data_IF_701577911578
#
_entry.id   IF_701577911578
#
_cell.length_a   1.000
_cell.length_b   1.000
_cell.length_c   1.000
_cell.angle_alpha   90.00
_cell.angle_beta   90.00
_cell.angle_gamma   90.00
#
_symmetry.space_group_name_H-M   'P 1'
#
loop_
_entity.id
_entity.type
_entity.pdbx_description
1 polymer ?
#
# COMPACT_ATOMS: atom_id res chain seq x y z
N UNK A 1 -43.88 8.30 11.44
CA UNK A 1 -42.93 8.67 12.36
C UNK A 1 -41.58 9.34 11.58
N UNK A 2 -41.30 10.65 11.48
CA UNK A 2 -40.52 11.28 10.83
C UNK A 2 -39.26 10.89 11.41
N UNK A 3 -38.38 10.16 10.88
CA UNK A 3 -36.98 10.00 11.50
C UNK A 3 -36.12 11.49 12.16
N UNK A 4 -35.95 11.23 13.30
CA UNK A 4 -35.39 12.49 13.79
C UNK A 4 -33.98 13.01 12.75
N UNK A 5 -34.15 14.20 12.22
CA UNK A 5 -32.70 14.71 11.07
C UNK A 5 -31.81 15.11 12.34
N UNK A 6 -30.68 14.57 12.03
CA UNK A 6 -29.24 14.68 13.02
C UNK A 6 -29.07 16.48 12.74
N UNK A 7 -29.81 16.99 11.86
CA UNK A 7 -29.69 18.32 11.49
C UNK A 7 -30.33 19.39 12.21
N UNK A 8 -31.40 18.70 13.31
CA UNK A 8 -32.08 19.68 14.10
C UNK A 8 -30.92 20.44 15.37
N UNK A 9 -29.75 19.79 15.31
CA UNK A 9 -28.65 20.76 16.11
C UNK A 9 -27.32 20.76 15.76
N UNK A 10 -27.27 22.00 14.83
CA UNK A 10 -26.21 22.37 14.03
C UNK A 10 -25.19 22.50 15.31
N UNK A 11 -25.14 23.03 16.24
CA UNK A 11 -24.24 22.96 17.47
C UNK A 11 -23.55 21.52 17.60
N UNK A 12 -24.74 21.44 17.93
CA UNK A 12 -24.19 19.62 18.17
C UNK A 12 -23.57 18.62 17.37
N UNK A 13 -23.66 19.33 16.03
CA UNK A 13 -23.51 18.61 14.59
C UNK A 13 -21.92 18.42 14.42
N UNK A 14 -21.97 20.24 14.87
CA UNK A 14 -20.08 20.76 14.84
C UNK A 14 -19.69 20.20 15.63
N UNK A 15 -19.93 20.38 17.05
CA UNK A 15 -19.05 19.42 18.04
C UNK A 15 -18.44 18.19 17.82
N UNK A 16 -19.87 17.38 17.18
CA UNK A 16 -19.52 15.96 16.68
C UNK A 16 -18.05 15.80 15.40
N UNK A 17 -18.19 16.57 14.60
CA UNK A 17 -17.34 16.98 13.71
C UNK A 17 -15.79 17.49 14.55
N UNK A 18 -15.70 17.95 15.03
CA UNK A 18 -14.82 18.81 16.40
C UNK A 18 -13.99 17.68 16.53
N UNK A 19 -15.28 17.37 17.56
CA UNK A 19 -14.22 15.59 18.55
C UNK A 19 -13.82 14.75 17.63
N UNK A 20 -14.69 14.05 16.15
CA UNK A 20 -14.02 12.99 15.59
C UNK A 20 -12.85 13.70 15.08
N UNK A 21 -12.58 15.18 14.27
CA UNK A 21 -11.35 15.41 14.16
C UNK A 21 -10.28 15.33 14.84
N UNK A 22 -10.26 15.55 16.46
CA UNK A 22 -9.28 15.51 17.28
C UNK A 22 -9.14 13.64 17.60
N UNK A 23 -9.84 13.14 17.45
CA UNK A 23 -9.57 11.61 17.66
C UNK A 23 -8.73 11.04 16.60
N UNK A 24 -9.29 11.57 15.40
CA UNK A 24 -8.47 11.61 14.08
C UNK A 24 -7.11 11.91 14.02
N UNK A 25 -7.25 13.24 15.09
CA UNK A 25 -5.39 13.31 14.56
C UNK A 25 -4.06 12.77 15.58
N UNK A 26 -5.28 12.52 17.23
CA UNK A 26 -4.94 12.23 18.16
C UNK A 26 -4.29 10.63 17.60
N UNK A 27 -5.55 9.83 17.29
CA UNK A 27 -5.07 8.04 16.97
C UNK A 27 -4.62 7.76 15.69
N UNK A 28 -5.10 8.27 14.61
CA UNK A 28 -4.72 8.15 13.58
C UNK A 28 -3.21 8.05 13.41
N UNK A 29 -2.63 7.34 12.43
CA UNK A 29 -1.56 6.92 11.95
C UNK A 29 -1.27 8.36 10.47
N UNK A 30 -2.08 8.48 10.12
CA UNK A 30 -2.47 8.96 8.65
C UNK A 30 -1.65 10.23 8.63
N UNK A 31 -1.56 11.31 9.42
CA UNK A 31 -0.80 12.28 9.83
C UNK A 31 0.62 12.05 9.97
N UNK A 32 1.10 11.32 10.87
CA UNK A 32 2.68 10.85 10.91
C UNK A 32 2.97 10.40 9.65
N UNK A 33 2.15 9.33 8.83
CA UNK A 33 2.75 8.47 7.75
C UNK A 33 3.04 10.17 6.74
N UNK A 34 1.75 10.65 6.45
CA UNK A 34 1.98 11.83 5.44
C UNK A 34 3.42 12.48 5.96
N UNK A 35 3.11 13.14 6.75
CA UNK A 35 4.63 13.81 7.51
C UNK A 35 6.28 13.20 7.18
N UNK A 36 5.81 11.98 7.15
CA UNK A 36 7.50 10.89 6.96
C UNK A 36 7.41 11.05 5.46
N UNK A 37 6.26 10.94 4.54
CA UNK A 37 6.69 10.73 3.07
C UNK A 37 7.02 12.14 2.73
N UNK A 38 6.57 13.35 3.36
CA UNK A 38 6.93 14.55 2.52
C UNK A 38 8.32 14.80 3.02
N UNK A 39 8.98 13.96 4.15
CA UNK A 39 10.21 14.62 4.52
C UNK A 39 11.31 13.32 4.23
N UNK A 40 10.62 12.43 3.42
CA UNK A 40 11.32 11.87 2.16
C UNK A 40 11.45 11.78 1.19
N UNK A 41 10.16 12.38 0.53
CA UNK A 41 10.38 12.94 -1.05
C UNK A 41 11.55 14.51 -1.12
N UNK A 42 11.43 15.18 -0.13
CA UNK A 42 12.16 16.34 0.14
C UNK A 42 13.80 15.90 0.03
N UNK A 43 14.02 14.93 1.23
CA UNK A 43 15.41 14.07 1.28
C UNK A 43 16.13 13.90 -0.11
N UNK A 44 15.27 13.77 -0.94
CA UNK A 44 15.50 13.07 -2.63
C UNK A 44 15.31 11.66 -2.28
N UNK A 45 14.56 10.94 -1.56
CA UNK A 45 14.08 9.57 -1.13
C UNK A 45 12.76 9.10 -2.34
N UNK A 46 13.25 8.09 -3.14
CA UNK A 46 11.97 7.85 -4.29
C UNK A 46 10.41 7.86 -3.48
N UNK A 47 9.65 8.54 -4.50
CA UNK A 47 8.12 7.52 -3.46
C UNK A 47 7.75 6.44 -3.91
N UNK A 48 7.56 5.64 -2.64
CA UNK A 48 6.61 4.53 -2.55
C UNK A 48 5.36 4.35 -2.97
N UNK A 49 4.85 5.32 -3.45
CA UNK A 49 3.47 5.28 -4.50
C UNK A 49 4.14 4.98 -5.74
N UNK A 50 3.38 3.89 -6.06
CA UNK A 50 3.48 2.69 -7.78
C UNK A 50 3.50 3.65 -7.88
N UNK A 51 3.92 3.12 -9.22
CA UNK A 51 3.77 4.02 -10.82
C UNK A 51 2.90 3.92 -10.93
N UNK A 52 2.01 4.97 -12.01
CA UNK A 52 0.64 4.77 -12.15
C UNK A 52 -0.44 5.16 -11.26
N UNK A 53 -0.16 5.45 -10.05
CA UNK A 53 -1.03 6.20 -8.82
C UNK A 53 -0.55 7.61 -8.63
N UNK A 54 -1.46 8.55 -8.90
CA UNK A 54 -0.87 9.94 -8.38
C UNK A 54 -0.78 9.77 -7.30
N UNK A 55 0.39 10.77 -6.95
CA UNK A 55 0.71 10.80 -5.73
C UNK A 55 0.41 12.85 -5.57
N UNK A 56 -0.37 13.20 -4.99
CA UNK A 56 -0.94 14.73 -4.79
C UNK A 56 0.38 15.55 -3.76
N UNK A 57 1.49 14.68 -3.04
CA UNK A 57 2.41 15.17 -2.62
C UNK A 57 3.74 15.41 -3.28
N UNK A 58 4.12 14.87 -3.91
CA UNK A 58 4.87 14.48 -5.16
C UNK A 58 4.88 15.36 -6.20
N UNK A 59 5.89 16.46 -6.02
CA UNK A 59 6.48 17.48 -7.21
C UNK A 59 5.98 16.71 -8.64
N UNK A 60 5.93 17.25 -9.67
CA UNK A 60 5.52 17.14 -10.90
C UNK A 60 7.46 16.33 -11.48
N UNK A 61 7.70 15.01 -11.92
CA UNK A 61 8.89 14.16 -11.86
C UNK A 61 9.95 13.85 -10.93
N UNK A 62 9.02 13.76 -9.20
CA UNK A 62 9.31 13.09 -8.59
C UNK A 62 9.93 11.88 -9.06
N UNK A 63 11.09 11.26 -8.62
CA UNK A 63 11.43 9.46 -9.07
C UNK A 63 10.32 8.59 -8.36
N UNK A 64 10.08 8.26 -8.46
CA UNK A 64 9.05 6.79 -7.92
C UNK A 64 9.55 5.13 -7.72
N UNK A 65 9.25 4.81 -6.86
CA UNK A 65 9.73 3.41 -6.73
C UNK A 65 9.07 2.83 -7.76
N UNK A 66 9.73 1.68 -8.56
CA UNK A 66 8.77 1.24 -10.12
C UNK A 66 8.40 -0.07 -9.11
N UNK A 67 7.63 -0.70 -9.83
CA UNK A 67 7.21 -2.19 -9.62
C UNK A 67 8.52 -3.26 -9.23
N UNK A 68 9.44 -3.26 -10.11
CA UNK A 68 10.78 -4.23 -9.41
C UNK A 68 11.19 -3.45 -8.35
N UNK A 69 11.03 -2.31 -7.57
CA UNK A 69 12.03 -1.91 -6.69
C UNK A 69 10.62 -2.37 -5.32
N UNK A 70 9.58 -2.29 -5.79
CA UNK A 70 8.66 -2.49 -4.38
C UNK A 70 8.52 -4.10 -4.60
N UNK A 71 8.61 -4.92 -5.39
CA UNK A 71 8.64 -6.39 -5.22
C UNK A 71 9.77 -7.29 -5.39
N UNK A 72 10.85 -6.43 -4.93
CA UNK A 72 12.54 -6.58 -5.23
C UNK A 72 12.92 -7.40 -6.59
N UNK A 73 14.46 -7.08 -6.17
CA UNK A 73 14.82 -8.22 -7.47
C UNK A 73 14.18 -9.24 -7.83
N UNK A 74 13.33 -9.57 -8.80
CA UNK A 74 13.02 -10.93 -10.04
C UNK A 74 14.55 -10.85 -10.63
N UNK A 75 15.56 -10.03 -10.32
CA UNK A 75 16.44 -10.49 -11.28
C UNK A 75 17.62 -12.19 -11.44
N UNK A 76 17.11 -12.83 -10.34
CA UNK A 76 17.56 -13.95 -9.92
C UNK A 76 16.33 -15.16 -10.48
N UNK A 77 16.42 -15.19 -12.02
CA UNK A 77 15.42 -16.09 -12.86
C UNK A 77 16.06 -17.55 -11.84
N UNK A 78 15.21 -18.43 -12.05
CA UNK A 78 15.70 -19.40 -11.58
C UNK A 78 16.87 -20.51 -13.08
N UNK A 79 17.78 -20.68 -12.84
CA UNK A 79 18.38 -21.80 -13.61
C UNK A 79 17.48 -22.73 -14.28
N UNK A 80 17.76 -22.92 -15.67
CA UNK A 80 16.71 -23.79 -16.42
C UNK A 80 17.17 -24.78 -16.19
N UNK A 81 18.40 -25.33 -15.38
CA UNK A 81 18.54 -26.54 -14.83
C UNK A 81 17.61 -27.00 -13.65
N UNK A 82 17.65 -26.09 -13.05
CA UNK A 82 16.91 -26.67 -11.18
C UNK A 82 15.32 -26.29 -11.88
N UNK A 83 14.45 -25.83 -13.21
CA UNK A 83 13.44 -25.98 -13.63
C UNK A 83 13.00 -27.19 -14.12
N UNK A 84 14.24 -27.86 -14.92
CA UNK A 84 14.32 -29.34 -15.21
C UNK A 84 13.71 -30.21 -14.46
N UNK A 85 14.93 -29.76 -13.30
CA UNK A 85 15.16 -30.79 -12.12
C UNK A 85 13.86 -31.24 -11.27
N UNK A 86 12.83 -29.57 -11.39
CA UNK A 86 11.29 -30.26 -10.81
C UNK A 86 10.42 -30.48 -11.65
N UNK A 87 10.67 -30.24 -12.99
CA UNK A 87 9.83 -31.07 -14.24
C UNK A 87 10.32 -32.59 -13.73
N UNK A 88 11.11 -33.24 -14.00
CA UNK A 88 11.29 -34.27 -13.76
C UNK A 88 10.90 -35.33 -12.26
N UNK A 89 11.41 -34.21 -10.96
CA UNK A 89 10.77 -34.99 -10.16
C UNK A 89 9.24 -34.92 -9.49
N UNK A 90 8.70 -34.15 -9.92
CA UNK A 90 7.23 -33.81 -10.12
C UNK A 90 6.38 -35.22 -10.86
N UNK A 91 6.76 -35.53 -11.99
CA UNK A 91 7.09 -36.64 -13.23
C UNK A 91 7.28 -37.57 -12.41
N UNK A 92 8.42 -38.30 -11.24
CA UNK A 92 8.60 -39.18 -11.11
C UNK A 92 7.63 -39.66 -9.57
N UNK A 93 7.14 -38.29 -8.65
CA UNK A 93 6.34 -38.43 -7.57
C UNK A 93 4.94 -38.74 -8.19
N UNK A 94 4.87 -38.35 -9.21
CA UNK A 94 3.53 -38.62 -10.34
C UNK A 94 3.24 -40.30 -10.46
N UNK A 95 4.29 -40.39 -11.24
CA UNK A 95 4.62 -42.01 -11.53
C UNK A 95 4.30 -43.07 -10.24
N UNK A 96 5.26 -42.75 -9.02
CA UNK A 96 5.57 -43.44 -7.63
C UNK A 96 3.74 -43.72 -6.99
N UNK A 97 2.86 -42.47 -7.00
CA UNK A 97 1.94 -42.33 -6.58
C UNK A 97 0.70 -43.11 -7.21
N UNK A 98 0.63 -43.94 -8.79
CA UNK A 98 -0.16 -44.43 -9.46
C UNK A 98 0.27 -46.19 -9.42
N UNK A 99 0.92 -46.26 -8.50
CA UNK A 99 0.96 -48.15 -8.08
C UNK A 99 0.24 -47.97 -6.62
#
# INVERSE_FOLDING_TARGET
MFVENFNKNPSGYRERVRSAGERYERYSKRPKILRLHDGAVEAGIPCAVPSGVACERCQAGAVRLSERDLNGYTGISVPVELKTLREKLITQLSSESAE
#
